data_IF_588068986162
#
_entry.id   IF_588068986162
#
_cell.length_a   1.000
_cell.length_b   1.000
_cell.length_c   1.000
_cell.angle_alpha   90.00
_cell.angle_beta   90.00
_cell.angle_gamma   90.00
#
_symmetry.space_group_name_H-M   'P 1'
#
loop_
_entity.id
_entity.type
_entity.pdbx_description
1 polymer ?
#
# COMPACT_ATOMS: atom_id res chain seq x y z
N UNK A 1 25.98 2.71 9.39
CA UNK A 1 24.76 2.13 9.89
C UNK A 1 24.98 0.65 10.94
N UNK A 2 24.24 0.79 11.85
CA UNK A 2 24.48 -0.70 12.53
C UNK A 2 22.88 -0.87 12.99
N UNK A 3 22.15 -1.83 12.59
CA UNK A 3 21.08 -2.60 12.87
C UNK A 3 21.30 -3.73 14.35
N UNK A 4 20.48 -2.86 14.81
CA UNK A 4 20.05 -3.66 16.38
C UNK A 4 18.42 -4.34 16.89
N UNK A 5 18.76 -5.39 17.55
CA UNK A 5 17.56 -5.76 18.06
C UNK A 5 17.07 -5.35 18.86
N UNK A 6 16.03 -4.89 19.42
CA UNK A 6 15.00 -4.72 20.84
C UNK A 6 14.19 -5.06 20.82
N UNK A 7 14.46 -6.08 22.30
CA UNK A 7 13.22 -6.20 22.23
C UNK A 7 11.65 -5.78 23.20
N UNK A 8 10.69 -5.58 23.16
CA UNK A 8 9.78 -5.14 23.43
C UNK A 8 9.36 -5.66 24.74
N UNK A 9 8.11 -5.03 25.85
CA UNK A 9 7.69 -5.59 26.25
C UNK A 9 6.70 -6.41 26.15
N UNK A 10 5.74 -6.85 25.51
CA UNK A 10 4.87 -7.49 24.66
C UNK A 10 5.56 -8.67 24.32
N UNK A 11 7.09 -9.03 24.22
CA UNK A 11 7.98 -10.57 24.45
C UNK A 11 8.18 -10.30 22.47
N UNK A 12 7.58 -9.07 21.68
CA UNK A 12 8.33 -9.13 20.89
C UNK A 12 9.61 -8.78 20.26
N UNK A 13 9.86 -8.80 19.35
CA UNK A 13 11.33 -7.82 18.69
C UNK A 13 11.30 -7.17 17.15
N UNK A 14 12.13 -6.14 16.91
CA UNK A 14 12.44 -4.99 16.69
C UNK A 14 13.59 -4.85 15.81
N UNK A 15 14.17 -4.81 14.41
CA UNK A 15 15.25 -4.39 14.24
C UNK A 15 15.54 -2.97 13.46
N UNK A 16 16.19 -2.34 14.29
CA UNK A 16 15.97 -0.73 14.06
C UNK A 16 17.55 -0.13 13.97
N UNK A 17 17.95 0.22 12.71
CA UNK A 17 18.56 0.94 12.05
C UNK A 17 19.04 2.03 12.85
N UNK A 18 20.18 2.07 13.60
CA UNK A 18 21.14 3.15 14.38
C UNK A 18 21.59 4.46 13.15
N UNK A 19 20.59 5.42 13.20
CA UNK A 19 21.19 6.59 12.53
C UNK A 19 22.83 6.69 12.59
N UNK A 20 23.69 7.38 11.98
CA UNK A 20 25.17 7.31 12.62
C UNK A 20 25.07 9.29 13.44
N UNK A 21 23.76 10.05 12.69
CA UNK A 21 23.53 11.27 13.50
C UNK A 21 23.19 11.63 14.42
N UNK A 22 22.67 10.17 15.42
CA UNK A 22 22.22 10.45 16.73
C UNK A 22 23.01 10.35 17.76
N UNK A 23 22.87 10.99 18.82
CA UNK A 23 23.89 10.90 20.27
C UNK A 23 23.27 9.97 20.57
N UNK A 24 24.63 9.06 21.42
CA UNK A 24 24.35 7.56 22.28
C UNK A 24 22.91 7.87 23.16
N UNK A 25 22.50 9.30 24.06
CA UNK A 25 21.67 9.27 24.71
C UNK A 25 20.26 9.74 24.01
N UNK A 26 20.19 10.09 22.49
CA UNK A 26 18.92 10.57 21.96
C UNK A 26 18.64 8.99 21.62
N UNK A 27 19.55 8.07 21.39
CA UNK A 27 19.47 6.21 20.83
C UNK A 27 18.89 5.64 22.14
N UNK A 28 19.56 6.08 23.47
CA UNK A 28 19.28 5.37 24.50
C UNK A 28 17.79 5.60 24.95
N UNK A 29 16.81 7.00 24.97
CA UNK A 29 15.23 7.39 24.65
C UNK A 29 15.00 6.51 23.64
N UNK A 30 15.59 6.92 22.72
CA UNK A 30 14.54 6.23 21.48
C UNK A 30 14.35 4.42 21.68
N UNK A 31 15.26 3.84 22.53
CA UNK A 31 15.25 2.27 22.46
C UNK A 31 13.65 2.42 23.90
N UNK A 32 14.22 2.52 25.00
CA UNK A 32 12.99 3.11 25.97
C UNK A 32 11.44 3.18 25.41
N UNK A 33 11.51 4.34 25.02
CA UNK A 33 10.42 4.65 24.41
C UNK A 33 9.80 3.64 23.05
N UNK A 34 10.78 3.14 22.63
CA UNK A 34 9.53 1.47 21.48
C UNK A 34 9.76 0.58 22.50
N UNK A 35 10.60 -0.29 23.31
CA UNK A 35 10.28 -1.18 24.40
C UNK A 35 9.35 -0.99 25.39
N UNK A 36 8.96 0.38 25.56
CA UNK A 36 7.54 0.10 25.98
C UNK A 36 6.12 0.61 25.76
N UNK A 37 6.16 0.66 24.01
CA UNK A 37 5.59 0.89 23.28
C UNK A 37 5.27 0.22 22.33
N UNK A 38 5.18 -1.40 22.25
CA UNK A 38 4.59 -2.44 21.85
C UNK A 38 3.75 -2.09 20.36
N UNK A 39 2.71 -1.44 20.87
CA UNK A 39 1.27 -0.86 19.76
C UNK A 39 2.14 0.21 18.76
N UNK A 40 2.66 0.86 19.16
CA UNK A 40 3.53 2.00 18.53
C UNK A 40 4.57 1.16 17.11
N UNK A 41 5.28 0.25 18.08
CA UNK A 41 6.03 -0.25 16.90
C UNK A 41 5.28 -1.36 16.47
N UNK A 42 4.56 -2.02 16.23
CA UNK A 42 3.65 -2.22 15.18
C UNK A 42 2.85 -1.47 14.41
N UNK A 43 2.31 -0.49 14.50
CA UNK A 43 2.16 0.54 13.94
C UNK A 43 3.48 1.04 12.84
N UNK A 44 4.73 0.97 13.42
CA UNK A 44 5.62 1.44 13.24
C UNK A 44 6.50 0.61 11.80
N UNK A 45 6.15 -0.46 12.28
CA UNK A 45 6.76 -1.92 11.32
C UNK A 45 5.64 -2.46 10.27
N UNK A 46 4.53 -1.99 10.54
CA UNK A 46 3.08 -1.62 9.43
C UNK A 46 3.22 -0.65 8.38
N UNK A 47 3.51 0.11 9.29
CA UNK A 47 3.80 1.64 8.09
C UNK A 47 5.29 1.44 7.45
N UNK A 48 6.07 0.77 8.17
CA UNK A 48 7.81 0.38 7.21
C UNK A 48 7.19 -0.39 5.75
N UNK A 49 6.27 -1.37 6.12
CA UNK A 49 6.06 -2.45 4.95
C UNK A 49 4.68 -1.75 4.19
N UNK A 50 4.07 -0.88 4.29
CA UNK A 50 3.02 0.03 3.80
C UNK A 50 3.70 0.18 2.55
N UNK A 51 3.17 0.17 1.34
CA UNK A 51 3.52 0.43 0.12
C UNK A 51 3.40 2.17 -0.64
N UNK A 52 2.23 2.40 0.30
CA UNK A 52 1.71 4.09 -0.22
C UNK A 52 2.51 4.46 0.82
N UNK A 53 2.80 4.51 2.01
CA UNK A 53 3.96 4.92 3.02
C UNK A 53 5.56 5.02 2.14
N UNK A 54 5.54 3.95 1.80
CA UNK A 54 7.08 3.83 0.90
C UNK A 54 7.29 4.86 -0.14
N UNK A 55 6.54 4.75 -0.65
CA UNK A 55 6.27 5.61 -2.20
C UNK A 55 6.45 6.99 -1.73
N UNK A 56 5.37 7.65 -0.62
CA UNK A 56 5.32 8.72 0.43
C UNK A 56 6.93 9.37 1.03
N UNK A 57 7.60 8.31 1.22
CA UNK A 57 8.71 8.00 1.74
C UNK A 57 9.96 8.54 0.39
N UNK A 58 9.75 7.57 -0.34
CA UNK A 58 11.07 7.60 -1.89
C UNK A 58 10.36 9.23 -2.60
N UNK A 59 9.61 9.67 -2.65
CA UNK A 59 9.43 10.75 -3.25
C UNK A 59 9.20 12.24 -2.10
N UNK A 60 9.76 12.23 -0.75
CA UNK A 60 9.79 13.21 -0.11
C UNK A 60 11.54 13.28 0.15
N UNK A 61 11.90 11.84 0.19
CA UNK A 61 13.52 11.93 -0.13
C UNK A 61 14.24 12.50 -1.64
N UNK A 62 13.24 12.33 -3.01
CA UNK A 62 13.39 12.91 -3.81
C UNK A 62 13.77 14.34 -3.55
N UNK A 63 12.80 14.99 -3.29
CA UNK A 63 12.00 16.28 -2.96
C UNK A 63 13.22 17.03 -2.30
N UNK A 64 13.60 16.28 -1.42
CA UNK A 64 14.33 16.94 -0.27
C UNK A 64 15.97 16.88 -0.85
N UNK A 65 16.33 15.87 -1.18
CA UNK A 65 17.67 15.87 -2.11
C UNK A 65 17.72 17.08 -3.18
N UNK A 66 16.79 17.03 -4.12
CA UNK A 66 16.91 18.42 -4.83
C UNK A 66 17.14 19.74 -3.93
N UNK A 67 16.34 19.88 -3.05
CA UNK A 67 16.96 20.82 -2.49
C UNK A 67 17.63 20.76 -1.43
N UNK A 68 18.54 19.83 -0.98
CA UNK A 68 20.00 20.00 -0.21
C UNK A 68 20.80 20.70 -1.58
N UNK A 69 20.80 19.68 -2.93
CA UNK A 69 21.42 20.25 -4.30
C UNK A 69 21.60 21.48 -4.41
N UNK A 70 20.39 22.12 -4.34
CA UNK A 70 19.95 23.86 -4.62
C UNK A 70 20.62 24.52 -3.15
N UNK A 71 20.70 24.23 -2.16
CA UNK A 71 21.59 24.71 -0.79
C UNK A 71 23.06 24.83 -1.49
N UNK A 72 23.50 23.36 -1.78
CA UNK A 72 25.12 23.33 -1.86
C UNK A 72 25.09 23.75 -3.24
N UNK A 73 24.51 24.08 -4.16
CA UNK A 73 25.20 24.73 -5.31
C UNK A 73 24.55 26.58 -5.29
N UNK A 74 24.30 26.94 -4.30
CA UNK A 74 23.99 27.90 -3.78
C UNK A 74 23.32 28.86 -4.25
N UNK A 75 22.09 28.42 -4.41
CA UNK A 75 20.86 28.72 -5.34
C UNK A 75 20.36 29.64 -4.52
N UNK A 76 20.58 31.48 -5.00
CA UNK A 76 20.27 32.62 -4.26
C UNK A 76 18.31 32.56 -4.29
N UNK A 77 17.92 32.21 -5.44
CA UNK A 77 16.42 32.31 -4.89
C UNK A 77 15.67 31.38 -4.28
N UNK A 78 16.44 30.30 -4.44
CA UNK A 78 15.72 29.08 -3.10
C UNK A 78 16.00 29.33 -1.37
N UNK A 79 17.34 30.35 -1.54
CA UNK A 79 17.90 30.30 0.45
C UNK A 79 17.08 31.58 0.61
N UNK A 80 16.70 32.76 -0.23
CA UNK A 80 15.76 33.70 -0.27
C UNK A 80 13.83 33.33 -0.01
N UNK A 81 13.73 32.37 -0.77
CA UNK A 81 12.43 31.66 -0.05
C UNK A 81 12.41 31.24 1.01
N UNK A 82 13.69 30.13 1.12
CA UNK A 82 13.86 29.66 2.51
C UNK A 82 13.73 30.36 3.97
N UNK A 83 14.19 31.58 3.41
CA UNK A 83 14.14 32.35 4.71
C UNK A 83 13.12 33.51 4.41
N UNK A 84 12.77 33.34 3.53
CA UNK A 84 11.20 34.64 3.65
C UNK A 84 10.22 33.39 4.33
N UNK A 85 10.07 32.10 4.61
CA UNK A 85 9.89 31.05 4.64
C UNK A 85 9.35 31.07 6.48
N UNK A 86 10.88 31.11 6.69
CA UNK A 86 11.32 30.90 8.14
C UNK A 86 11.13 32.23 9.46
N UNK A 87 11.29 33.11 7.83
CA UNK A 87 10.51 34.78 9.21
C UNK A 87 8.92 35.28 8.97
N UNK A 88 8.22 33.86 8.27
CA UNK A 88 6.79 34.03 8.09
C UNK A 88 5.87 33.93 9.35
N UNK A 89 5.24 34.83 10.54
CA UNK A 89 4.32 34.39 11.51
C UNK A 89 3.62 32.94 11.13
N UNK A 90 3.04 32.60 9.83
CA UNK A 90 2.35 31.73 9.54
C UNK A 90 2.80 30.34 9.87
N UNK A 91 4.20 30.29 10.27
CA UNK A 91 5.01 28.96 10.34
C UNK A 91 5.56 28.89 11.12
N UNK A 92 5.89 30.29 12.32
CA UNK A 92 6.39 29.94 13.14
C UNK A 92 6.83 29.29 14.19
N UNK A 93 5.43 28.89 14.97
CA UNK A 93 5.68 27.61 15.58
C UNK A 93 6.31 26.08 14.89
N UNK A 94 6.24 26.38 13.45
CA UNK A 94 6.89 24.78 12.66
C UNK A 94 8.32 25.26 12.92
N UNK A 95 9.00 26.21 13.01
CA UNK A 95 10.50 26.13 13.08
C UNK A 95 10.72 26.27 14.36
N UNK A 96 9.99 26.95 15.10
CA UNK A 96 10.25 26.75 16.25
C UNK A 96 10.33 25.26 17.16
N UNK A 97 9.53 24.33 16.65
CA UNK A 97 9.31 23.26 16.94
C UNK A 97 10.70 22.11 16.30
N UNK A 98 11.17 22.78 14.88
CA UNK A 98 11.99 21.80 14.35
C UNK A 98 13.41 22.32 15.25
N UNK A 99 13.36 23.47 15.49
CA UNK A 99 14.85 24.13 16.38
C UNK A 99 14.73 23.67 17.76
N UNK A 100 13.96 23.26 18.12
CA UNK A 100 13.39 22.88 19.78
C UNK A 100 13.58 21.38 19.34
N UNK A 101 14.11 20.90 17.96
CA UNK A 101 13.92 19.27 18.15
C UNK A 101 13.09 18.53 18.99
N UNK A 102 11.51 18.98 18.73
CA UNK A 102 10.09 18.80 19.69
C UNK A 102 9.61 17.58 18.26
N UNK A 103 10.32 16.38 18.34
CA UNK A 103 9.94 15.36 17.18
C UNK A 103 8.34 14.87 16.99
N UNK A 104 7.39 15.07 18.40
CA UNK A 104 6.25 14.76 18.35
C UNK A 104 5.27 16.02 17.79
N UNK A 105 5.52 17.72 17.94
CA UNK A 105 4.87 18.45 17.45
C UNK A 105 5.44 18.47 15.85
N UNK A 106 6.85 18.53 15.96
CA UNK A 106 7.52 18.01 14.20
C UNK A 106 6.44 17.07 13.18
N UNK A 107 6.21 15.96 13.75
CA UNK A 107 5.78 15.45 13.30
C UNK A 107 3.80 15.04 12.92
N UNK A 108 3.80 16.53 14.08
CA UNK A 108 2.38 16.94 13.93
C UNK A 108 1.96 17.77 12.81
N UNK A 109 2.68 18.74 12.22
CA UNK A 109 2.87 19.21 11.95
C UNK A 109 3.22 18.57 10.05
N UNK A 110 4.02 17.84 10.22
CA UNK A 110 4.04 17.05 8.50
C UNK A 110 3.00 16.22 8.61
N UNK A 111 1.98 15.94 9.24
CA UNK A 111 0.84 15.35 9.16
C UNK A 111 -0.16 16.32 8.65
N UNK A 112 0.07 17.46 8.63
CA UNK A 112 -1.33 19.29 8.69
C UNK A 112 -1.10 19.03 7.25
N UNK A 113 -2.26 18.22 6.29
CA UNK A 113 -1.82 18.79 4.86
C UNK A 113 -1.79 19.85 4.41
N UNK A 114 -2.63 20.80 5.34
CA UNK A 114 -3.47 22.25 4.78
C UNK A 114 -1.64 23.13 4.97
N UNK A 115 -1.39 22.96 6.34
CA UNK A 115 -0.02 23.81 6.38
C UNK A 115 1.20 23.44 5.37
N UNK A 116 1.03 21.99 5.33
CA UNK A 116 2.77 21.15 4.30
C UNK A 116 1.96 21.79 2.91
N UNK A 117 0.73 22.38 2.55
CA UNK A 117 0.13 22.67 1.21
C UNK A 117 0.70 23.78 0.56
N UNK A 118 0.84 24.93 2.24
CA UNK A 118 1.18 26.41 2.31
C UNK A 118 2.43 26.68 2.12
N UNK A 119 3.39 26.10 3.17
CA UNK A 119 4.95 25.58 3.08
C UNK A 119 5.35 25.57 1.49
N UNK A 120 4.76 24.42 0.79
CA UNK A 120 4.86 23.95 -0.50
C UNK A 120 5.06 25.07 -1.64
N UNK A 121 3.67 25.61 -1.55
CA UNK A 121 3.03 26.69 -2.37
C UNK A 121 4.26 28.22 -2.12
N UNK A 122 4.83 28.28 -0.94
CA UNK A 122 5.50 29.50 -0.58
C UNK A 122 7.08 28.95 -1.11
N UNK A 123 7.67 27.29 -1.25
CA UNK A 123 8.92 27.18 -1.91
C UNK A 123 8.39 27.26 -3.63
N UNK A 124 7.36 27.36 -4.08
CA UNK A 124 6.99 27.44 -5.66
C UNK A 124 6.42 26.25 -5.95
N UNK A 125 6.36 25.43 -4.94
CA UNK A 125 5.51 24.02 -4.96
C UNK A 125 6.37 23.37 -5.68
N UNK A 126 5.84 21.59 -6.08
CA UNK A 126 6.70 20.53 -6.60
C UNK A 126 7.36 20.95 -7.56
N UNK A 127 8.91 21.02 -7.25
CA UNK A 127 10.19 21.38 -8.92
C UNK A 127 10.02 20.42 -9.98
N UNK A 128 10.24 21.19 -11.20
CA UNK A 128 9.58 20.18 -12.42
C UNK A 128 10.76 19.20 -12.29
N UNK A 129 11.97 19.06 -12.15
CA UNK A 129 13.26 18.49 -12.41
C UNK A 129 12.38 17.25 -12.01
N UNK A 130 11.91 16.79 -10.52
CA UNK A 130 11.23 15.81 -9.84
C UNK A 130 10.30 14.94 -10.58
N UNK A 131 9.63 15.90 -10.94
CA UNK A 131 8.14 15.44 -11.60
C UNK A 131 8.18 13.96 -11.74
N UNK A 132 8.70 13.86 -13.25
CA UNK A 132 9.37 12.64 -13.90
C UNK A 132 9.86 11.59 -12.78
N UNK A 133 10.71 12.19 -12.14
CA UNK A 133 11.39 11.23 -11.03
C UNK A 133 10.00 10.57 -9.58
N UNK A 134 9.10 10.96 -9.52
CA UNK A 134 8.17 11.29 -9.02
C UNK A 134 7.06 10.80 -9.45
N UNK A 135 6.55 10.37 -10.46
CA UNK A 135 5.74 9.70 -11.85
C UNK A 135 6.30 8.02 -11.87
N UNK A 136 7.59 7.71 -11.87
CA UNK A 136 8.62 6.99 -12.04
C UNK A 136 7.94 6.76 -10.32
N UNK A 137 8.48 6.87 -9.34
CA UNK A 137 8.05 6.17 -7.74
C UNK A 137 6.76 5.72 -7.98
N UNK A 138 5.66 6.55 -8.10
CA UNK A 138 3.97 6.45 -8.13
C UNK A 138 4.06 4.98 -8.96
N UNK A 139 4.54 4.77 -9.96
CA UNK A 139 4.07 4.27 -11.33
C UNK A 139 5.01 2.40 -10.91
N UNK A 140 5.88 2.79 -9.98
CA UNK A 140 6.91 1.58 -10.16
C UNK A 140 6.42 0.59 -9.36
N UNK A 141 6.35 -0.47 -9.15
CA UNK A 141 5.73 -1.37 -8.86
C UNK A 141 6.73 -1.83 -7.38
N UNK A 142 6.33 -1.63 -5.91
CA UNK A 142 6.85 -1.87 -4.84
C UNK A 142 6.85 -3.16 -4.36
N UNK A 143 5.84 -3.81 -4.68
CA UNK A 143 4.79 -5.16 -4.06
C UNK A 143 4.33 -5.71 -5.50
N UNK A 144 4.28 -6.95 -5.01
CA UNK A 144 3.49 -8.43 -5.86
C UNK A 144 2.31 -8.19 -6.11
N UNK A 145 1.74 -7.39 -4.98
CA UNK A 145 -0.18 -6.89 -5.20
C UNK A 145 -0.03 -5.60 -6.14
N UNK A 146 1.10 -4.87 -5.97
CA UNK A 146 1.09 -3.80 -7.09
C UNK A 146 1.57 -3.90 -8.23
N UNK A 147 2.37 -5.11 -8.60
CA UNK A 147 2.80 -5.57 -9.92
C UNK A 147 1.28 -6.43 -10.61
N UNK A 148 0.81 -7.09 -9.47
CA UNK A 148 -1.06 -7.63 -10.03
C UNK A 148 -2.04 -6.49 -10.73
N UNK A 149 -2.06 -5.27 -9.56
CA UNK A 149 -2.88 -4.10 -9.94
C UNK A 149 -2.57 -3.46 -11.01
N UNK A 150 -1.02 -3.29 -11.18
CA UNK A 150 -0.58 -2.87 -12.37
C UNK A 150 -0.53 -3.39 -13.80
N UNK A 151 -0.61 -4.85 -14.16
CA UNK A 151 -0.84 -5.64 -14.77
C UNK A 151 0.75 -5.86 -15.46
N UNK A 152 1.61 -4.94 -14.42
CA UNK A 152 2.97 -5.22 -14.92
C UNK A 152 3.59 -7.19 -14.36
N UNK A 153 3.93 -7.92 -15.51
CA UNK A 153 4.09 -9.27 -15.90
C UNK A 153 5.68 -8.99 -15.29
N UNK A 154 6.30 -8.41 -16.05
CA UNK A 154 8.09 -8.61 -15.61
C UNK A 154 7.61 -8.49 -13.99
N UNK A 155 7.27 -7.35 -13.70
CA UNK A 155 7.83 -7.03 -12.55
C UNK A 155 6.93 -8.57 -11.24
N UNK A 156 6.24 -8.83 -11.90
CA UNK A 156 5.31 -10.27 -11.26
C UNK A 156 6.31 -11.43 -11.62
N UNK A 157 7.25 -11.79 -12.47
CA UNK A 157 7.77 -12.29 -12.65
C UNK A 157 9.15 -12.48 -11.78
N UNK A 158 10.10 -11.03 -12.23
CA UNK A 158 11.50 -10.62 -11.36
C UNK A 158 10.66 -10.92 -9.40
N UNK A 159 9.76 -10.85 -8.88
CA UNK A 159 9.36 -10.81 -7.68
C UNK A 159 9.15 -12.40 -7.29
N UNK A 160 8.62 -13.10 -8.27
CA UNK A 160 8.33 -14.70 -8.07
C UNK A 160 9.78 -15.40 -8.32
N UNK A 161 10.77 -14.86 -9.25
CA UNK A 161 12.06 -15.38 -9.30
C UNK A 161 12.88 -15.29 -8.43
N UNK A 162 12.77 -14.21 -7.41
CA UNK A 162 13.91 -13.85 -6.73
C UNK A 162 14.29 -15.01 -5.81
N UNK A 163 15.25 -15.48 -5.63
CA UNK A 163 15.49 -17.28 -4.95
C UNK A 163 15.95 -16.90 -3.26
N UNK A 164 16.16 -15.69 -3.08
CA UNK A 164 16.51 -15.22 -1.97
C UNK A 164 15.25 -14.97 -0.70
N UNK A 165 14.14 -14.50 -1.46
CA UNK A 165 12.55 -13.89 -0.88
C UNK A 165 12.31 -15.55 0.46
N UNK A 166 12.08 -15.60 1.49
CA UNK A 166 11.62 -16.31 2.39
C UNK A 166 10.25 -17.02 1.66
N UNK A 167 9.73 -17.73 2.27
CA UNK A 167 8.94 -18.90 1.33
C UNK A 167 7.26 -18.20 1.53
N UNK A 168 7.51 -17.44 2.81
CA UNK A 168 6.31 -16.77 3.01
C UNK A 168 6.07 -15.45 1.59
N UNK A 169 7.22 -14.73 0.94
CA UNK A 169 6.53 -13.90 0.23
C UNK A 169 6.23 -14.85 -1.26
N UNK A 170 6.07 -15.77 -1.57
CA UNK A 170 5.72 -16.84 -2.40
C UNK A 170 4.19 -16.79 -2.26
N UNK A 171 3.55 -16.65 -1.23
CA UNK A 171 2.02 -16.83 -1.02
C UNK A 171 1.57 -15.30 -1.60
N UNK A 172 0.40 -16.40 -2.54
CA UNK A 172 -0.03 -15.39 -3.67
C UNK A 172 -1.59 -14.92 -2.85
N UNK A 173 -1.64 -15.63 -1.91
CA UNK A 173 -2.48 -15.26 -1.00
C UNK A 173 -2.48 -14.49 0.21
N UNK A 174 -1.42 -14.30 0.61
CA UNK A 174 -0.98 -13.31 1.36
C UNK A 174 -1.88 -12.06 1.08
N UNK A 175 -2.57 -11.87 1.91
CA UNK A 175 -3.19 -10.24 2.11
C UNK A 175 -2.41 -8.93 2.98
N UNK A 176 -2.63 -8.04 1.79
CA UNK A 176 -2.22 -6.47 2.61
C UNK A 176 -2.98 -6.20 3.66
N UNK A 177 -2.66 -4.90 4.22
CA UNK A 177 -3.51 -4.62 5.57
C UNK A 177 -4.77 -4.29 4.82
N UNK A 178 -5.23 -4.36 3.63
CA UNK A 178 -6.97 -3.62 3.49
C UNK A 178 -7.56 -5.55 2.86
N UNK A 179 -6.62 -5.98 3.12
CA UNK A 179 -6.93 -8.10 3.45
C UNK A 179 -7.05 -8.11 1.85
N UNK A 180 -6.61 -7.63 1.10
CA UNK A 180 -6.62 -7.79 -0.28
C UNK A 180 -5.44 -8.62 -1.62
N UNK A 181 -5.45 -9.98 -1.56
CA UNK A 181 -4.68 -10.59 -2.12
C UNK A 181 -4.31 -9.89 -3.40
N UNK A 182 -3.54 -10.58 -4.11
CA UNK A 182 -2.77 -10.41 -5.55
C UNK A 182 -3.79 -10.74 -6.33
N UNK A 183 -4.53 -11.82 -6.01
CA UNK A 183 -5.30 -12.32 -7.20
C UNK A 183 -6.46 -10.83 -6.95
N UNK A 184 -6.67 -10.33 -5.77
CA UNK A 184 -7.94 -9.72 -5.46
C UNK A 184 -7.58 -8.10 -6.31
N UNK A 185 -6.25 -8.21 -6.26
CA UNK A 185 -6.01 -6.23 -6.95
C UNK A 185 -5.98 -6.71 -8.39
N UNK A 186 -5.45 -7.86 -8.83
CA UNK A 186 -5.69 -7.88 -10.45
C UNK A 186 -6.99 -8.05 -11.28
N UNK A 187 -7.81 -9.01 -10.01
CA UNK A 187 -9.54 -8.47 -10.49
C UNK A 187 -10.08 -7.36 -10.63
N UNK A 188 -9.65 -6.56 -9.40
CA UNK A 188 -9.60 -5.10 -9.39
C UNK A 188 -9.53 -3.92 -9.92
N UNK A 189 -8.38 -4.59 -10.64
CA UNK A 189 -8.07 -3.32 -11.70
C UNK A 189 -7.64 -4.37 -13.28
N UNK A 190 -9.14 -4.97 -13.37
CA UNK A 190 -9.21 -5.67 -14.31
C UNK A 190 -7.98 -6.10 -15.81
N UNK A 191 -7.09 -6.79 -14.53
CA UNK A 191 -5.66 -8.07 -15.47
C UNK A 191 -6.33 -9.13 -15.51
N UNK A 192 -7.10 -9.29 -16.50
CA UNK A 192 -7.64 -10.42 -16.77
C UNK A 192 -6.46 -11.50 -17.36
N UNK A 193 -5.35 -11.05 -18.15
CA UNK A 193 -3.87 -11.75 -18.50
C UNK A 193 -3.31 -12.44 -16.87
N UNK A 194 -3.14 -11.55 -15.98
CA UNK A 194 -2.63 -11.68 -14.69
C UNK A 194 -3.15 -12.25 -13.95
N UNK A 195 -4.78 -12.00 -13.83
CA UNK A 195 -5.85 -12.98 -12.89
C UNK A 195 -5.44 -14.21 -13.45
N UNK A 196 -5.50 -14.99 -14.30
CA UNK A 196 -5.38 -16.37 -15.38
C UNK A 196 -3.80 -17.17 -15.09
N UNK A 197 -3.06 -16.10 -14.99
CA UNK A 197 -1.38 -16.20 -14.53
C UNK A 197 -1.40 -16.61 -13.15
N UNK A 198 -2.17 -16.11 -12.22
CA UNK A 198 -1.87 -16.38 -11.06
C UNK A 198 -2.98 -17.78 -10.26
N UNK A 199 -3.93 -17.63 -11.16
CA UNK A 199 -4.04 -18.98 -10.78
C UNK A 199 -3.98 -20.30 -11.33
N UNK A 200 -3.14 -20.07 -12.34
CA UNK A 200 -2.55 -21.21 -13.18
C UNK A 200 -0.93 -21.25 -11.65
N UNK A 201 -0.67 -20.77 -11.27
CA UNK A 201 0.19 -20.43 -10.39
C UNK A 201 -0.33 -20.76 -8.87
N UNK A 202 -1.66 -21.27 -8.88
CA UNK A 202 -2.60 -21.73 -7.40
C UNK A 202 -2.58 -20.82 -6.55
N UNK A 203 -2.63 -19.32 -7.29
CA UNK A 203 -3.36 -18.62 -6.37
C UNK A 203 -4.86 -18.54 -5.98
N UNK A 204 -5.32 -19.01 -5.01
CA UNK A 204 -7.06 -19.25 -4.33
C UNK A 204 -8.05 -17.99 -4.87
N UNK A 205 -8.76 -18.60 -5.97
CA UNK A 205 -9.84 -17.59 -6.46
C UNK A 205 -10.83 -16.88 -4.91
N UNK A 206 -11.26 -17.96 -4.06
CA UNK A 206 -11.80 -17.89 -3.19
C UNK A 206 -12.07 -17.22 -2.09
N UNK A 207 -10.39 -16.39 -2.33
CA UNK A 207 -10.51 -14.88 -1.07
C UNK A 207 -11.03 -14.29 -1.08
N UNK A 208 -11.63 -13.41 0.05
CA UNK A 208 -12.15 -12.43 0.46
C UNK A 208 -11.09 -11.03 1.10
N UNK A 209 -11.82 -10.06 1.19
CA UNK A 209 -11.39 -8.95 1.44
C UNK A 209 -11.89 -8.63 3.31
N UNK A 210 -11.18 -7.56 3.93
CA UNK A 210 -11.53 -7.50 5.00
C UNK A 210 -13.15 -6.88 5.60
N UNK A 211 -13.91 -6.36 4.04
CA UNK A 211 -15.50 -6.12 3.65
C UNK A 211 -16.16 -7.58 3.65
N UNK A 212 -15.67 -9.12 3.39
CA UNK A 212 -15.71 -9.96 2.60
C UNK A 212 -16.58 -10.09 1.63
N UNK A 213 -15.94 -9.17 0.50
CA UNK A 213 -15.69 -8.99 -1.13
C UNK A 213 -14.90 -10.10 -1.54
N UNK A 214 -15.58 -11.11 -2.34
CA UNK A 214 -14.59 -12.22 -3.09
C UNK A 214 -14.55 -11.69 -4.48
N UNK A 215 -13.67 -11.91 -5.51
CA UNK A 215 -13.14 -11.29 -6.53
C UNK A 215 -14.19 -11.36 -7.40
N UNK A 216 -15.94 -12.29 -7.54
CA UNK A 216 -16.32 -11.97 -7.88
C UNK A 216 -17.56 -10.50 -7.51
N UNK A 217 -17.75 -10.27 -6.54
CA UNK A 217 -18.44 -8.77 -5.94
C UNK A 217 -17.45 -8.10 -6.69
N UNK A 218 -16.01 -7.67 -6.77
CA UNK A 218 -15.03 -6.83 -7.61
C UNK A 218 -15.87 -7.00 -9.02
N UNK A 219 -15.32 -8.02 -9.99
CA UNK A 219 -15.57 -8.27 -11.41
C UNK A 219 -17.16 -7.72 -11.25
N UNK A 220 -18.70 -8.00 -10.82
CA UNK A 220 -19.41 -7.93 -11.26
C UNK A 220 -19.70 -6.58 -10.75
N UNK A 221 -19.46 -5.90 -9.31
CA UNK A 221 -19.72 -4.24 -9.45
C UNK A 221 -18.85 -3.17 -10.07
N UNK A 222 -17.98 -4.03 -10.63
CA UNK A 222 -17.38 -2.69 -12.00
C UNK A 222 -17.97 -3.46 -13.10
N UNK A 223 -18.66 -3.78 -13.41
CA UNK A 223 -18.98 -4.38 -14.94
C UNK A 223 -17.71 -5.33 -15.52
N UNK A 224 -17.19 -6.08 -15.21
CA UNK A 224 -16.34 -6.53 -15.81
C UNK A 224 -16.44 -8.27 -16.17
N UNK A 225 -17.37 -7.82 -17.49
CA UNK A 225 -18.01 -9.10 -18.36
C UNK A 225 -16.90 -10.44 -18.24
N UNK A 226 -16.07 -9.83 -18.85
CA UNK A 226 -14.80 -11.46 -19.15
C UNK A 226 -14.05 -11.69 -18.00
N UNK A 227 -13.88 -10.74 -17.03
CA UNK A 227 -12.77 -11.26 -15.95
C UNK A 227 -14.18 -12.23 -14.82
N UNK A 228 -15.34 -11.28 -15.07
CA UNK A 228 -16.57 -12.32 -14.29
C UNK A 228 -16.78 -13.88 -14.83
N UNK A 229 -16.42 -13.99 -16.16
CA UNK A 229 -16.83 -15.35 -16.88
C UNK A 229 -15.61 -16.15 -16.57
N UNK A 230 -14.62 -15.43 -16.52
CA UNK A 230 -13.54 -16.84 -16.01
C UNK A 230 -13.74 -16.80 -15.01
N UNK A 231 -13.82 -15.67 -14.00
CA UNK A 231 -13.97 -16.27 -12.50
C UNK A 231 -15.11 -17.34 -12.27
N UNK A 232 -16.11 -17.02 -12.84
CA UNK A 232 -17.48 -18.06 -13.02
C UNK A 232 -16.99 -19.59 -13.73
N UNK A 233 -15.99 -19.80 -14.35
CA UNK A 233 -15.43 -20.85 -15.35
C UNK A 233 -14.47 -21.42 -13.67
N UNK A 234 -13.79 -21.10 -12.70
CA UNK A 234 -13.32 -21.57 -11.86
C UNK A 234 -14.22 -22.01 -10.76
N UNK A 235 -15.76 -22.31 -10.66
CA UNK A 235 -16.16 -23.05 -9.40
C UNK A 235 -16.40 -22.07 -8.33
N UNK A 236 -16.25 -21.13 -8.21
CA UNK A 236 -16.14 -20.06 -6.96
C UNK A 236 -17.74 -20.12 -6.41
N UNK A 237 -18.01 -20.35 -5.20
CA UNK A 237 -19.70 -19.53 -4.59
C UNK A 237 -19.84 -18.67 -4.98
N UNK A 238 -20.81 -18.24 -5.92
CA UNK A 238 -21.43 -17.29 -6.44
C UNK A 238 -22.63 -16.51 -5.32
N UNK A 239 -22.97 -17.38 -4.61
CA UNK A 239 -24.17 -17.04 -3.79
C UNK A 239 -23.44 -16.53 -2.22
N UNK A 240 -21.99 -16.29 -1.83
CA UNK A 240 -21.56 -15.92 -1.30
C UNK A 240 -21.46 -14.42 -1.03
N UNK A 241 -22.21 -14.02 0.72
CA UNK A 241 -22.39 -12.81 0.97
C UNK A 241 -21.29 -12.26 1.71
N UNK A 242 -21.20 -10.76 1.10
CA UNK A 242 -19.70 -10.38 1.70
C UNK A 242 -20.78 -9.77 3.31
N UNK A 243 -20.24 -9.05 4.22
CA UNK A 243 -20.56 -8.18 5.14
C UNK A 243 -21.49 -7.15 5.40
N UNK A 244 -21.99 -6.92 4.47
CA UNK A 244 -23.05 -6.08 4.02
C UNK A 244 -24.28 -6.86 3.70
N UNK A 245 -24.04 -8.43 3.81
CA UNK A 245 -25.25 -9.58 3.47
C UNK A 245 -25.53 -9.11 1.65
N UNK A 246 -24.44 -8.80 0.82
CA UNK A 246 -24.51 -8.05 -0.61
C UNK A 246 -23.72 -9.39 -1.26
N UNK A 247 -24.87 -10.31 -2.26
CA UNK A 247 -23.95 -11.35 -3.35
C UNK A 247 -23.13 -10.41 -4.67
N UNK A 248 -22.86 -11.53 -5.48
CA UNK A 248 -22.09 -10.16 -6.49
C UNK A 248 -23.07 -10.22 -7.42
N UNK A 249 -24.18 -10.61 -7.73
CA UNK A 249 -25.42 -9.97 -8.16
C UNK A 249 -26.06 -8.72 -7.22
N UNK A 250 -25.85 -8.56 -6.13
CA UNK A 250 -26.40 -7.33 -5.25
C UNK A 250 -25.57 -6.25 -6.00
N UNK A 251 -24.40 -6.35 -5.84
CA UNK A 251 -23.43 -5.32 -6.07
C UNK A 251 -23.43 -5.22 -7.68
N UNK A 252 -23.48 -6.13 -8.40
CA UNK A 252 -23.47 -5.50 -10.01
C UNK A 252 -25.16 -4.57 -9.69
N UNK A 253 -26.10 -5.04 -9.56
CA UNK A 253 -27.70 -4.35 -9.51
C UNK A 253 -27.44 -3.10 -8.96
N UNK A 254 -26.98 -2.98 -7.56
CA UNK A 254 -26.73 -1.80 -6.96
C UNK A 254 -25.96 -0.85 -8.00
N UNK A 255 -24.80 -1.04 -8.55
CA UNK A 255 -24.01 -0.70 -9.30
C UNK A 255 -24.72 -0.21 -10.71
N UNK A 256 -25.69 -0.57 -11.12
CA UNK A 256 -26.39 -0.48 -12.54
C UNK A 256 -25.33 -1.25 -13.38
N UNK A 257 -24.47 -2.50 -13.34
CA UNK A 257 -23.89 -2.96 -14.20
C UNK A 257 -24.82 -3.66 -15.21
N UNK A 258 -25.60 -3.92 -16.37
CA UNK A 258 -26.62 -4.58 -16.54
C UNK A 258 -25.55 -5.85 -17.16
N UNK A 259 -24.67 -5.78 -18.01
CA UNK A 259 -23.88 -7.17 -18.53
C UNK A 259 -23.29 -8.33 -17.70
N UNK A 260 -23.11 -7.50 -16.79
CA UNK A 260 -22.59 -8.67 -15.30
C UNK A 260 -24.35 -9.01 -14.88
N UNK A 261 -24.94 -8.33 -14.51
CA UNK A 261 -26.43 -8.89 -14.29
C UNK A 261 -26.88 -10.22 -14.71
N UNK A 262 -26.96 -9.99 -16.34
CA UNK A 262 -26.98 -10.83 -17.03
C UNK A 262 -26.46 -12.22 -16.78
N UNK A 263 -24.94 -12.03 -17.04
CA UNK A 263 -24.31 -13.15 -16.93
C UNK A 263 -24.26 -13.79 -15.34
N UNK A 264 -24.70 -13.23 -14.53
CA UNK A 264 -24.66 -13.89 -13.07
C UNK A 264 -26.36 -14.52 -13.16
N UNK A 265 -27.80 -13.91 -13.60
CA UNK A 265 -28.66 -14.44 -13.80
C UNK A 265 -28.92 -15.49 -14.63
N UNK A 266 -27.50 -15.62 -15.97
CA UNK A 266 -28.31 -16.62 -16.45
C UNK A 266 -27.63 -18.17 -15.92
N UNK A 267 -27.03 -18.11 -15.04
CA UNK A 267 -25.91 -19.20 -14.17
C UNK A 267 -27.05 -20.23 -13.54
N UNK A 268 -27.34 -21.29 -14.12
CA UNK A 268 -28.16 -22.14 -13.22
C UNK A 268 -28.15 -22.36 -11.69
N UNK A 269 -29.39 -22.20 -11.65
CA UNK A 269 -29.13 -22.42 -9.78
C UNK A 269 -29.31 -23.66 -9.00
N UNK A 270 -29.44 -24.60 -10.15
CA UNK A 270 -29.59 -26.65 -9.91
C UNK A 270 -28.74 -27.25 -9.70
N UNK A 271 -27.28 -27.07 -9.82
CA UNK A 271 -26.32 -28.02 -9.85
C UNK A 271 -25.43 -27.62 -8.42
N UNK A 272 -25.51 -26.76 -7.29
CA UNK A 272 -24.50 -26.87 -6.68
C UNK A 272 -24.51 -28.09 -5.45
N UNK A 273 -25.46 -28.91 -5.62
CA UNK A 273 -25.54 -29.59 -4.59
C UNK A 273 -25.21 -31.04 -4.40
N UNK A 274 -24.28 -31.91 -5.69
CA UNK A 274 -23.76 -32.92 -5.60
C UNK A 274 -22.43 -33.31 -6.39
N UNK A 275 -21.54 -32.33 -6.05
CA UNK A 275 -20.48 -32.69 -6.33
C UNK A 275 -18.93 -32.78 -4.95
N UNK A 276 -20.32 -33.20 -3.99
CA UNK A 276 -19.31 -33.71 -2.75
C UNK A 276 -19.19 -35.58 -2.11
N UNK A 277 -19.76 -35.76 -3.66
CA UNK A 277 -19.68 -37.30 -3.30
C UNK A 277 -19.13 -38.19 -4.18
N UNK A 278 -17.66 -38.23 -4.71
CA UNK A 278 -16.79 -38.76 -5.23
C UNK A 278 -15.29 -39.24 -5.03
N UNK A 279 -15.23 -39.09 -3.77
CA UNK A 279 -13.76 -39.60 -3.32
C UNK A 279 -13.74 -40.15 -2.27
N UNK A 280 -14.44 -42.22 -2.25
CA UNK A 280 -14.41 -42.86 -1.41
C UNK A 280 -14.34 -43.93 -2.33
N UNK A 281 -12.96 -44.61 -2.85
CA UNK A 281 -12.94 -45.93 -3.15
C UNK A 281 -11.56 -46.33 -3.12
#
# INVERSE_FOLDING_TARGET
MRMETIHLIDGSEIEILHSPDMTAAQWEETKTYLQGNPDEVKKLTEHSTNPDHIRKQQSMRTIADIWQQRIDDGDEDFAKKMKELEEDPEFELLFKDIKEYRVTEVRAHLDNDILMAKVSAKMGGVPREVRQSLDNITRKPITLQDACKNGDVHALQHYLSETDASPEFRDLDAKDHKGVSCLGYAVGANRLFVAKLLVEMRADPSCVDLAGNSSLHYAAGYGRQEMLQYLLGLGVDVTLKNFSGQTALDVATKNKQLGTVDLLKCLPTEEITSAGDMRSS
#
